data_IF_953112429921
#
_entry.id   IF_953112429921
#
_cell.length_a   1.000
_cell.length_b   1.000
_cell.length_c   1.000
_cell.angle_alpha   90.00
_cell.angle_beta   90.00
_cell.angle_gamma   90.00
#
_symmetry.space_group_name_H-M   'P 1'
#
loop_
_entity.id
_entity.type
_entity.pdbx_description
1 polymer ?
#
# COMPACT_ATOMS: atom_id res chain seq x y z
N UNK A 1 -3.42 -28.75 20.74
CA UNK A 1 -3.49 -27.56 19.64
C UNK A 1 -2.11 -27.64 19.22
N UNK A 2 -2.38 -27.63 17.42
CA UNK A 2 -0.68 -27.85 17.13
C UNK A 2 -0.60 -26.14 16.48
N UNK A 3 0.54 -25.68 16.07
CA UNK A 3 0.97 -24.63 15.60
C UNK A 3 0.03 -24.63 14.08
N UNK A 4 -0.19 -25.19 13.31
CA UNK A 4 -0.63 -25.35 12.27
C UNK A 4 -1.92 -25.22 12.43
N UNK A 5 -2.82 -25.63 13.14
CA UNK A 5 -4.14 -25.43 13.87
C UNK A 5 -4.56 -23.92 14.17
N UNK A 6 -3.46 -23.51 14.44
CA UNK A 6 -3.68 -22.32 15.44
C UNK A 6 -3.77 -21.15 13.77
N UNK A 7 -2.40 -21.17 13.14
CA UNK A 7 -2.83 -20.63 11.88
C UNK A 7 -3.92 -20.77 10.97
N UNK A 8 -4.40 -22.11 10.82
CA UNK A 8 -5.70 -22.21 10.01
C UNK A 8 -6.78 -21.60 11.19
N UNK A 9 -6.51 -21.59 12.30
CA UNK A 9 -8.09 -20.81 12.68
C UNK A 9 -7.58 -19.27 12.69
N UNK A 10 -6.88 -19.01 12.45
CA UNK A 10 -6.23 -17.48 12.55
C UNK A 10 -6.71 -16.62 10.82
N UNK A 11 -6.73 -17.54 9.75
CA UNK A 11 -7.19 -17.94 8.64
C UNK A 11 -8.71 -17.63 8.55
N UNK A 12 -9.24 -18.65 9.32
CA UNK A 12 -10.73 -19.09 9.26
C UNK A 12 -11.72 -17.94 10.12
N UNK A 13 -11.21 -16.95 10.96
CA UNK A 13 -11.58 -15.61 11.81
C UNK A 13 -11.68 -14.97 10.68
N UNK A 14 -10.43 -15.10 9.72
CA UNK A 14 -10.25 -13.15 8.32
C UNK A 14 -11.69 -14.10 7.27
N UNK A 15 -11.38 -15.07 6.98
CA UNK A 15 -12.34 -15.25 5.65
C UNK A 15 -13.73 -14.65 5.75
N UNK A 16 -14.47 -14.62 6.83
CA UNK A 16 -15.88 -14.34 7.01
C UNK A 16 -15.76 -12.58 6.74
N UNK A 17 -14.60 -11.62 7.24
CA UNK A 17 -14.50 -10.53 6.74
C UNK A 17 -14.15 -10.27 5.61
N UNK A 18 -13.63 -11.06 4.77
CA UNK A 18 -12.97 -10.50 3.14
C UNK A 18 -14.69 -10.84 2.21
N UNK A 19 -15.42 -12.05 2.61
CA UNK A 19 -17.01 -12.60 2.42
C UNK A 19 -17.35 -10.98 2.69
N UNK A 20 -17.87 -10.63 3.72
CA UNK A 20 -18.52 -9.40 3.69
C UNK A 20 -18.19 -7.71 2.58
N UNK A 21 -16.93 -7.75 3.45
CA UNK A 21 -16.44 -6.96 1.94
C UNK A 21 -16.81 -6.73 0.60
N UNK A 22 -16.81 -8.42 0.40
CA UNK A 22 -17.04 -8.75 -1.22
C UNK A 22 -18.28 -8.41 -0.59
N UNK A 23 -19.63 -8.51 -0.22
CA UNK A 23 -20.70 -8.24 -0.50
C UNK A 23 -20.94 -6.71 -0.24
N UNK A 24 -20.58 -6.07 0.49
CA UNK A 24 -20.64 -4.49 0.42
C UNK A 24 -19.93 -3.75 -0.95
N UNK A 25 -18.80 -4.66 -1.72
CA UNK A 25 -18.44 -3.79 -3.00
C UNK A 25 -19.39 -4.36 -4.18
N UNK A 26 -19.74 -5.42 -3.74
CA UNK A 26 -20.89 -5.54 -4.81
C UNK A 26 -22.38 -4.99 -4.60
N UNK A 27 -22.83 -4.66 -3.41
CA UNK A 27 -24.01 -3.40 -3.13
C UNK A 27 -23.57 -2.25 -3.70
N UNK A 28 -21.98 -1.83 -3.43
CA UNK A 28 -21.54 -0.18 -3.69
C UNK A 28 -21.78 -0.12 -5.04
N UNK A 29 -21.12 -1.34 -5.92
CA UNK A 29 -21.57 -1.47 -7.42
C UNK A 29 -22.70 -0.90 -8.13
N UNK A 30 -23.76 -1.93 -7.33
CA UNK A 30 -25.28 -1.65 -7.84
C UNK A 30 -25.26 -0.44 -7.63
N UNK A 31 -25.68 0.22 -6.75
CA UNK A 31 -25.42 1.55 -6.07
C UNK A 31 -25.17 2.65 -7.54
N UNK A 32 -23.90 2.69 -7.47
CA UNK A 32 -23.48 3.48 -8.48
C UNK A 32 -23.86 2.94 -9.59
N UNK A 33 -24.27 2.13 -9.68
CA UNK A 33 -24.76 1.92 -11.58
C UNK A 33 -26.00 2.53 -11.76
N UNK A 34 -26.98 2.06 -10.58
CA UNK A 34 -28.00 2.98 -10.79
C UNK A 34 -28.43 4.11 -10.64
N UNK A 35 -27.30 5.48 -9.72
CA UNK A 35 -27.35 7.00 -9.51
C UNK A 35 -26.45 6.87 -11.01
N UNK A 36 -25.82 5.95 -11.82
CA UNK A 36 -25.43 6.61 -12.69
C UNK A 36 -25.96 6.67 -13.89
N UNK A 37 -27.51 5.91 -13.78
CA UNK A 37 -28.29 5.61 -14.64
C UNK A 37 -29.64 7.14 -15.07
N UNK A 38 -29.51 7.30 -13.20
CA UNK A 38 -30.35 8.51 -12.96
C UNK A 38 -29.72 9.71 -13.18
N UNK A 39 -28.59 10.30 -13.03
CA UNK A 39 -27.96 11.03 -13.84
C UNK A 39 -27.93 11.24 -15.34
N UNK A 40 -27.52 10.35 -15.89
CA UNK A 40 -28.13 9.87 -17.62
C UNK A 40 -29.41 10.68 -18.01
N UNK A 41 -30.87 10.01 -16.98
CA UNK A 41 -31.72 10.45 -16.90
C UNK A 41 -31.91 12.11 -17.04
N UNK A 42 -31.42 12.71 -16.18
CA UNK A 42 -31.52 13.91 -15.66
C UNK A 42 -30.89 14.65 -16.26
N UNK A 43 -29.49 14.06 -17.02
CA UNK A 43 -29.07 15.20 -18.36
C UNK A 43 -30.29 14.81 -19.29
N UNK A 44 -30.76 14.15 -20.37
CA UNK A 44 -31.87 13.63 -21.01
C UNK A 44 -32.92 14.25 -20.54
N UNK A 45 -33.38 15.29 -19.34
CA UNK A 45 -34.37 15.82 -19.20
C UNK A 45 -34.26 17.21 -19.00
N UNK A 46 -32.96 17.56 -19.00
CA UNK A 46 -32.43 18.83 -19.17
C UNK A 46 -32.40 19.02 -20.78
N UNK A 47 -31.80 18.46 -21.32
CA UNK A 47 -31.92 18.99 -22.98
C UNK A 47 -33.31 19.17 -23.70
N UNK A 48 -34.24 18.41 -22.90
CA UNK A 48 -35.54 18.67 -23.67
C UNK A 48 -36.16 19.12 -22.78
N UNK A 49 -35.88 19.91 -21.84
CA UNK A 49 -36.81 21.38 -20.77
C UNK A 49 -36.65 22.47 -21.68
N UNK A 50 -37.83 22.86 -21.79
CA UNK A 50 -38.02 23.98 -21.61
C UNK A 50 -38.02 25.22 -21.05
N UNK A 51 -37.89 25.03 -19.91
CA UNK A 51 -37.94 25.57 -18.40
C UNK A 51 -36.16 26.16 -18.39
N UNK A 52 -35.77 27.20 -18.40
CA UNK A 52 -34.42 27.01 -17.92
C UNK A 52 -34.16 26.55 -16.19
N UNK A 53 -34.86 27.01 -15.56
CA UNK A 53 -35.11 26.28 -14.14
C UNK A 53 -34.90 25.28 -13.91
N UNK A 54 -35.77 24.63 -14.61
CA UNK A 54 -35.68 23.22 -14.40
C UNK A 54 -34.29 22.51 -14.70
N UNK A 55 -33.65 22.88 -16.16
CA UNK A 55 -32.67 22.93 -17.03
C UNK A 55 -31.47 22.95 -16.03
N UNK A 56 -31.69 23.77 -14.97
CA UNK A 56 -30.23 24.40 -14.40
C UNK A 56 -30.12 23.15 -12.87
N UNK A 57 -32.14 22.95 -12.23
CA UNK A 57 -31.38 22.32 -11.38
C UNK A 57 -31.16 20.40 -11.46
N UNK A 58 -31.28 20.17 -12.55
CA UNK A 58 -31.15 18.80 -13.00
C UNK A 58 -29.46 18.69 -13.65
N UNK A 59 -28.61 20.06 -13.89
CA UNK A 59 -27.49 19.92 -14.32
C UNK A 59 -26.77 19.72 -13.17
N UNK A 60 -27.28 21.08 -11.35
CA UNK A 60 -26.79 21.05 -10.33
C UNK A 60 -27.06 19.41 -9.76
N UNK A 61 -28.49 19.03 -10.17
CA UNK A 61 -28.42 17.03 -9.32
C UNK A 61 -27.30 16.83 -10.02
N UNK A 62 -27.11 16.59 -11.49
CA UNK A 62 -25.85 15.42 -12.39
C UNK A 62 -24.79 15.85 -11.74
N UNK A 63 -24.11 17.38 -11.55
CA UNK A 63 -23.15 17.61 -10.44
C UNK A 63 -22.75 16.79 -9.03
N UNK A 64 -24.02 17.06 -8.46
CA UNK A 64 -23.90 16.46 -7.38
C UNK A 64 -24.04 14.80 -7.23
N UNK A 65 -24.30 14.23 -8.67
CA UNK A 65 -24.54 12.60 -8.73
C UNK A 65 -22.86 12.19 -9.10
N UNK A 66 -22.23 13.33 -9.73
CA UNK A 66 -20.92 12.77 -10.19
C UNK A 66 -19.87 12.73 -8.91
N UNK A 67 -19.69 13.43 -8.17
CA UNK A 67 -19.21 14.41 -6.68
C UNK A 67 -19.42 12.06 -5.96
N UNK A 68 -20.70 12.07 -6.16
CA UNK A 68 -21.14 10.94 -5.05
C UNK A 68 -19.99 9.83 -6.12
N UNK A 69 -19.80 9.68 -7.14
CA UNK A 69 -19.83 8.81 -7.49
C UNK A 69 -18.24 8.24 -7.56
N UNK A 70 -17.40 9.58 -7.61
CA UNK A 70 -16.11 9.66 -7.26
C UNK A 70 -16.16 9.24 -5.90
N UNK A 71 -15.95 9.71 -5.08
CA UNK A 71 -16.49 9.67 -3.50
C UNK A 71 -16.42 8.00 -3.29
N UNK A 72 -17.44 7.36 -3.60
CA UNK A 72 -17.85 5.51 -3.77
C UNK A 72 -16.77 5.15 -4.01
N UNK A 73 -16.16 5.55 -5.66
CA UNK A 73 -15.22 5.05 -6.42
C UNK A 73 -13.79 4.96 -5.16
N UNK A 74 -13.25 6.12 -4.77
CA UNK A 74 -12.13 6.31 -3.60
C UNK A 74 -12.85 4.80 -2.75
N UNK A 75 -13.61 5.15 -2.19
CA UNK A 75 -14.29 4.11 -0.69
C UNK A 75 -14.05 2.33 -1.77
N UNK A 76 -14.17 2.45 -3.16
CA UNK A 76 -14.53 1.09 -3.19
C UNK A 76 -13.11 0.43 -3.69
N UNK A 77 -11.84 1.56 -3.73
CA UNK A 77 -10.33 1.07 -3.78
C UNK A 77 -10.15 0.84 -2.24
N UNK A 78 -10.16 1.38 -1.57
CA UNK A 78 -10.34 1.56 0.30
C UNK A 78 -10.74 0.07 0.54
N UNK A 79 -11.59 -0.51 0.24
CA UNK A 79 -12.30 -1.71 0.51
C UNK A 79 -12.00 -3.04 -0.56
N UNK A 80 -11.55 -2.61 -1.51
CA UNK A 80 -10.81 -3.48 -2.43
C UNK A 80 -9.20 -4.15 -1.44
N UNK A 81 -8.69 -2.95 -1.28
CA UNK A 81 -7.20 -3.05 -0.48
C UNK A 81 -7.75 -4.02 1.01
N UNK A 82 -8.68 -3.41 1.39
CA UNK A 82 -9.14 -4.59 2.93
C UNK A 82 -9.44 -6.02 2.36
N UNK A 83 -10.40 -5.86 1.19
CA UNK A 83 -10.57 -7.63 1.28
C UNK A 83 -9.86 -8.36 0.31
N UNK A 84 -8.33 -7.91 0.00
CA UNK A 84 -7.27 -8.51 -0.79
C UNK A 84 -6.31 -8.88 0.88
N UNK A 85 -6.98 -7.89 2.21
CA UNK A 85 -5.87 -7.81 3.24
C UNK A 85 -6.37 -9.62 3.97
N UNK A 86 -7.82 -9.85 3.85
CA UNK A 86 -8.39 -10.63 4.81
C UNK A 86 -8.39 -11.74 4.14
N UNK A 87 -8.38 -11.88 2.67
CA UNK A 87 -8.11 -12.65 2.17
C UNK A 87 -6.81 -13.94 1.42
N UNK A 88 -6.11 -13.01 2.15
CA UNK A 88 -4.65 -14.03 1.82
C UNK A 88 -4.86 -15.13 3.05
N UNK A 89 -4.45 -16.07 1.98
CA UNK A 89 -4.18 -17.37 2.13
C UNK A 89 -2.57 -17.66 3.16
N UNK A 90 -1.67 -16.96 3.73
CA UNK A 90 -0.64 -16.42 4.46
C UNK A 90 -0.72 -15.47 5.90
N UNK A 91 0.08 -16.18 6.56
CA UNK A 91 0.19 -15.37 8.22
C UNK A 91 1.73 -14.50 7.37
N UNK A 92 1.69 -12.86 7.34
CA UNK A 92 2.80 -12.53 7.33
C UNK A 92 3.25 -12.07 8.69
N UNK A 93 4.78 -12.15 9.28
CA UNK A 93 5.06 -11.61 10.30
C UNK A 93 6.32 -10.69 10.07
N UNK A 94 5.90 -9.22 10.43
CA UNK A 94 7.08 -8.39 10.42
C UNK A 94 7.86 -8.49 11.38
N UNK A 95 8.86 -8.75 11.35
CA UNK A 95 9.91 -8.48 12.68
C UNK A 95 10.69 -7.26 12.74
N UNK A 96 10.69 -6.56 13.29
CA UNK A 96 11.57 -4.74 13.31
C UNK A 96 12.23 -4.34 14.52
N UNK A 97 13.51 -4.29 14.48
CA UNK A 97 14.51 -3.67 15.18
C UNK A 97 15.92 -3.14 15.36
N UNK A 98 16.05 -2.75 15.77
CA UNK A 98 17.65 -2.37 15.84
C UNK A 98 18.62 -3.50 15.57
N UNK A 99 20.01 -3.15 15.22
CA UNK A 99 20.69 -4.04 14.78
C UNK A 99 21.08 -4.88 16.14
N UNK A 100 21.55 -5.77 15.98
CA UNK A 100 22.25 -6.44 17.01
C UNK A 100 21.07 -6.78 18.01
N UNK A 101 19.90 -6.68 17.64
CA UNK A 101 18.55 -7.37 18.79
C UNK A 101 17.85 -8.57 18.30
N UNK A 102 19.00 -9.66 17.62
CA UNK A 102 18.94 -10.97 17.44
C UNK A 102 17.81 -11.80 16.64
N UNK A 103 17.24 -10.17 15.52
CA UNK A 103 16.24 -10.27 14.70
C UNK A 103 16.34 -12.00 14.03
N UNK A 104 17.44 -11.70 13.18
CA UNK A 104 17.42 -12.97 12.35
C UNK A 104 17.72 -14.20 13.41
N UNK A 105 18.25 -14.23 14.60
CA UNK A 105 18.82 -15.76 15.55
C UNK A 105 16.49 -15.60 15.90
N UNK A 106 15.72 -15.07 15.70
CA UNK A 106 14.61 -15.06 16.08
C UNK A 106 14.09 -15.72 15.12
N UNK A 107 14.29 -14.99 13.82
CA UNK A 107 13.60 -15.56 13.04
C UNK A 107 14.20 -17.10 12.47
N UNK A 108 15.49 -17.60 12.25
CA UNK A 108 16.03 -18.68 12.24
C UNK A 108 15.51 -19.64 13.40
N UNK A 109 15.31 -19.30 14.75
CA UNK A 109 14.54 -20.73 15.72
C UNK A 109 13.02 -20.61 15.31
N UNK A 110 12.22 -20.07 14.70
CA UNK A 110 10.90 -19.89 14.17
C UNK A 110 11.04 -20.84 13.08
N UNK A 111 11.72 -20.28 12.07
CA UNK A 111 11.84 -20.84 10.85
C UNK A 111 12.68 -22.35 10.59
N UNK A 112 13.47 -22.33 11.49
CA UNK A 112 14.55 -23.76 11.30
C UNK A 112 15.52 -23.84 10.43
N UNK A 113 15.71 -22.15 9.59
CA UNK A 113 16.81 -22.18 8.40
C UNK A 113 18.04 -21.70 9.39
N UNK A 114 18.93 -22.09 8.60
CA UNK A 114 20.79 -21.18 9.28
C UNK A 114 20.99 -20.08 9.32
N UNK A 115 22.35 -19.89 9.24
CA UNK A 115 22.98 -19.17 8.93
C UNK A 115 23.56 -18.69 7.26
N UNK A 116 22.97 -20.00 6.76
CA UNK A 116 23.27 -20.00 5.21
C UNK A 116 22.52 -19.44 4.79
N UNK A 117 21.23 -19.34 5.32
CA UNK A 117 19.58 -18.79 4.31
C UNK A 117 19.67 -17.81 5.13
N UNK A 118 19.51 -17.08 6.67
CA UNK A 118 19.42 -16.03 7.32
C UNK A 118 20.57 -15.40 8.19
N UNK A 119 21.69 -15.13 7.58
CA UNK A 119 22.60 -14.40 8.40
C UNK A 119 22.79 -13.86 9.38
N UNK A 120 22.87 -14.22 10.38
CA UNK A 120 22.74 -13.19 12.03
C UNK A 120 24.50 -13.22 11.64
N UNK A 121 24.71 -11.46 12.09
CA UNK A 121 25.79 -11.04 11.73
C UNK A 121 27.11 -11.02 12.38
N UNK A 122 28.36 -11.49 11.84
CA UNK A 122 29.26 -11.69 12.21
C UNK A 122 30.32 -10.66 11.46
N UNK A 123 30.22 -10.05 10.42
CA UNK A 123 30.16 -9.25 9.19
C UNK A 123 29.07 -8.16 8.86
N UNK A 124 29.77 -6.86 9.41
CA UNK A 124 29.67 -5.48 9.34
C UNK A 124 27.80 -5.58 9.22
N UNK A 125 27.76 -4.29 8.90
CA UNK A 125 26.08 -3.85 9.15
C UNK A 125 24.82 -4.58 8.03
N UNK A 126 24.54 -6.12 9.16
CA UNK A 126 24.21 -6.77 7.90
C UNK A 126 21.81 -6.37 8.33
N UNK A 127 21.72 -6.36 7.01
CA UNK A 127 20.33 -6.11 6.26
C UNK A 127 20.14 -4.39 6.47
N UNK A 128 20.52 -3.92 5.23
CA UNK A 128 20.13 -2.27 4.96
C UNK A 128 18.89 -2.66 3.96
N UNK A 129 18.73 -4.00 3.39
CA UNK A 129 18.00 -4.33 2.96
C UNK A 129 16.43 -5.28 3.16
N UNK A 130 15.32 -5.05 2.83
CA UNK A 130 14.43 -5.67 3.27
C UNK A 130 14.55 -7.28 2.66
N UNK A 131 14.33 -7.94 3.98
CA UNK A 131 14.50 -9.70 3.07
C UNK A 131 13.24 -9.85 3.64
N UNK A 132 12.66 -10.88 2.58
CA UNK A 132 11.08 -11.58 2.54
C UNK A 132 11.18 -12.94 2.49
N UNK A 133 10.97 -13.58 3.46
CA UNK A 133 11.05 -14.85 3.34
C UNK A 133 9.29 -16.18 3.21
N UNK A 134 9.66 -16.66 2.02
CA UNK A 134 8.20 -17.18 1.63
C UNK A 134 8.17 -18.41 1.81
N UNK A 135 7.01 -19.29 2.30
CA UNK A 135 7.21 -20.87 2.49
C UNK A 135 6.60 -20.86 1.11
N UNK A 136 6.89 -22.09 0.05
CA UNK A 136 6.48 -22.35 -0.71
C UNK A 136 6.38 -23.82 -1.11
N UNK A 137 5.25 -24.61 -0.90
CA UNK A 137 5.64 -26.24 -0.78
C UNK A 137 5.76 -26.74 -2.17
N UNK A 138 6.11 -27.71 -2.28
CA UNK A 138 6.77 -28.49 -3.76
C UNK A 138 7.72 -27.64 -4.76
N UNK A 139 8.65 -26.55 -4.44
CA UNK A 139 9.73 -25.83 -5.10
C UNK A 139 10.52 -26.04 -4.56
N UNK A 140 11.86 -25.78 -5.62
CA UNK A 140 13.22 -25.53 -4.87
C UNK A 140 13.41 -24.21 -4.26
N UNK A 141 14.01 -24.74 -3.45
CA UNK A 141 14.59 -23.41 -2.89
C UNK A 141 15.15 -22.21 -4.16
N UNK A 142 15.11 -21.20 -3.54
CA UNK A 142 16.07 -19.87 -4.56
C UNK A 142 15.81 -18.39 -3.68
N UNK A 143 16.83 -17.74 -4.18
CA UNK A 143 16.94 -16.50 -3.33
C UNK A 143 16.55 -15.37 -4.96
N UNK A 144 15.88 -14.39 -4.70
CA UNK A 144 15.49 -13.73 -5.85
C UNK A 144 16.00 -11.91 -5.32
N UNK A 145 17.12 -11.44 -5.59
CA UNK A 145 17.24 -10.08 -5.89
C UNK A 145 16.73 -9.19 -7.02
N UNK A 146 15.96 -8.27 -6.51
CA UNK A 146 15.31 -7.51 -7.19
C UNK A 146 15.97 -5.56 -7.28
N UNK A 147 17.12 -5.67 -8.82
CA UNK A 147 17.37 -4.15 -8.32
C UNK A 147 16.41 -2.98 -8.85
N UNK A 148 16.23 -1.87 -8.09
CA UNK A 148 15.76 -0.54 -8.92
C UNK A 148 16.29 -0.58 -9.75
N UNK A 149 15.46 0.03 -11.26
CA UNK A 149 16.20 1.27 -12.15
C UNK A 149 16.55 2.60 -11.51
N UNK A 150 16.78 2.97 -12.27
CA UNK A 150 17.11 4.75 -11.97
C UNK A 150 15.73 4.96 -11.75
N UNK A 151 14.64 4.86 -12.76
CA UNK A 151 13.73 5.37 -13.41
C UNK A 151 12.63 4.93 -11.62
N UNK A 152 12.78 3.77 -11.15
CA UNK A 152 11.85 3.19 -10.34
C UNK A 152 12.47 3.51 -9.05
N UNK A 153 14.06 3.70 -8.63
CA UNK A 153 14.55 4.42 -7.16
C UNK A 153 13.44 5.75 -7.50
N UNK A 154 14.01 6.31 -8.57
CA UNK A 154 13.43 7.79 -8.33
C UNK A 154 11.69 8.11 -8.30
N UNK A 155 11.16 7.38 -8.77
CA UNK A 155 9.69 7.32 -8.46
C UNK A 155 9.25 6.54 -7.04
N UNK A 156 9.83 5.41 -6.74
CA UNK A 156 9.01 4.84 -5.91
C UNK A 156 10.04 4.66 -4.40
N UNK A 157 11.09 5.70 -4.31
CA UNK A 157 12.20 5.75 -2.79
C UNK A 157 12.34 7.34 -2.70
N UNK A 158 12.77 8.05 -3.79
CA UNK A 158 13.00 9.23 -3.33
C UNK A 158 11.98 10.13 -3.61
N UNK A 159 10.81 10.41 -4.47
CA UNK A 159 10.13 11.22 -4.89
C UNK A 159 8.75 11.28 -3.99
N UNK A 160 8.52 10.46 -3.15
CA UNK A 160 7.70 10.65 -2.10
C UNK A 160 8.12 10.75 -0.83
N UNK A 161 9.73 11.17 -0.74
CA UNK A 161 10.13 11.64 0.43
C UNK A 161 10.05 13.48 0.21
N UNK A 162 10.39 13.53 -1.52
CA UNK A 162 10.10 15.12 -1.62
C UNK A 162 8.55 14.95 -1.28
N UNK A 163 7.50 14.74 -1.95
CA UNK A 163 6.39 15.45 -1.89
C UNK A 163 5.68 15.31 -0.22
N UNK A 164 6.14 13.92 0.52
CA UNK A 164 6.00 14.02 2.14
C UNK A 164 6.53 15.41 2.75
N UNK A 165 7.70 16.27 2.27
CA UNK A 165 8.04 17.20 2.62
C UNK A 165 7.86 18.36 2.30
N UNK A 166 7.31 18.21 1.32
CA UNK A 166 6.38 19.43 0.48
C UNK A 166 7.29 19.97 -0.59
N UNK A 167 8.92 19.67 -1.14
CA UNK A 167 9.90 19.95 -1.77
C UNK A 167 8.94 19.90 -3.16
N UNK A 168 8.98 20.93 -4.45
CA UNK A 168 8.49 20.90 -5.44
C UNK A 168 9.54 20.27 -6.35
N UNK A 169 10.79 20.71 -6.09
CA UNK A 169 11.89 20.05 -6.56
C UNK A 169 12.28 18.91 -6.69
N UNK A 170 11.83 17.96 -7.43
CA UNK A 170 12.14 16.82 -7.70
C UNK A 170 12.68 16.38 -8.70
N UNK A 171 14.47 15.99 -7.98
CA UNK A 171 15.39 15.40 -8.86
C UNK A 171 14.51 14.05 -10.46
N UNK A 172 14.89 14.88 -11.48
CA UNK A 172 14.71 13.98 -12.83
C UNK A 172 15.53 12.72 -12.99
N UNK A 173 16.61 12.50 -12.60
CA UNK A 173 17.73 11.96 -13.12
C UNK A 173 18.60 11.36 -11.10
N UNK A 174 19.86 10.79 -11.18
CA UNK A 174 20.19 10.19 -9.75
C UNK A 174 21.50 10.91 -9.94
N UNK A 175 22.01 11.75 -11.22
CA UNK A 175 23.20 12.82 -11.04
C UNK A 175 22.39 13.91 -10.54
N UNK A 176 21.18 14.66 -10.79
CA UNK A 176 20.64 15.52 -10.19
C UNK A 176 20.58 15.33 -8.57
N UNK A 177 19.96 14.57 -8.40
CA UNK A 177 19.62 13.61 -7.00
C UNK A 177 21.11 13.60 -6.34
N UNK A 178 22.29 13.19 -6.92
CA UNK A 178 23.39 12.95 -6.13
C UNK A 178 24.15 14.53 -5.79
N UNK A 179 23.73 15.11 -6.73
CA UNK A 179 24.68 16.95 -6.74
C UNK A 179 23.56 18.04 -6.16
N UNK A 180 22.23 17.92 -6.32
CA UNK A 180 21.35 18.39 -5.94
C UNK A 180 21.01 19.48 -4.56
N UNK A 181 21.41 20.38 -4.27
CA UNK A 181 21.01 20.88 -3.52
C UNK A 181 20.10 20.41 -1.95
N UNK A 182 20.52 19.63 -1.42
CA UNK A 182 19.10 19.47 0.15
C UNK A 182 18.85 20.91 0.39
N UNK A 183 17.52 21.12 -0.20
CA UNK A 183 17.13 22.41 0.33
C UNK A 183 16.71 22.45 2.23
N UNK A 184 17.37 23.73 2.48
CA UNK A 184 17.16 24.04 3.62
C UNK A 184 15.77 23.99 4.40
N UNK A 185 15.93 22.53 5.31
CA UNK A 185 14.71 22.29 5.97
C UNK A 185 14.24 23.59 6.43
N UNK A 186 12.87 24.50 6.43
CA UNK A 186 12.87 25.87 7.21
C UNK A 186 12.00 25.04 8.66
N UNK A 187 12.70 26.16 9.45
CA UNK A 187 12.89 25.51 11.05
C UNK A 187 11.32 25.65 11.39
N UNK A 188 9.87 25.95 10.55
CA UNK A 188 9.01 25.62 10.93
C UNK A 188 8.19 24.16 10.59
N UNK A 189 8.96 23.14 10.24
CA UNK A 189 8.19 21.76 9.75
C UNK A 189 9.48 21.56 11.53
N UNK A 190 8.04 21.54 12.91
CA UNK A 190 8.01 20.99 13.82
C UNK A 190 8.70 19.32 13.90
N UNK A 191 9.46 19.06 14.28
CA UNK A 191 9.69 17.47 14.51
C UNK A 191 8.70 16.84 15.26
N UNK A 192 7.70 17.35 14.81
CA UNK A 192 5.66 16.56 14.77
C UNK A 192 5.82 16.08 13.72
N UNK A 193 5.57 17.16 12.51
CA UNK A 193 5.36 16.62 11.02
C UNK A 193 5.86 15.74 10.47
N UNK A 194 7.27 15.78 10.63
CA UNK A 194 8.02 14.60 10.25
C UNK A 194 7.63 13.38 11.12
N UNK A 195 7.33 12.98 12.10
CA UNK A 195 7.13 11.71 13.02
C UNK A 195 5.59 11.46 12.53
N UNK A 196 4.99 12.62 12.37
CA UNK A 196 3.51 12.21 11.69
C UNK A 196 3.60 11.52 10.32
N UNK A 197 4.22 12.30 9.19
CA UNK A 197 4.52 12.03 7.73
C UNK A 197 4.87 10.57 7.88
N UNK A 198 6.13 10.56 8.94
CA UNK A 198 6.90 9.29 8.88
C UNK A 198 6.64 8.18 9.19
N UNK A 199 4.73 8.16 9.98
CA UNK A 199 4.01 7.33 10.67
C UNK A 199 3.28 7.08 9.98
N UNK A 200 2.83 7.66 8.89
CA UNK A 200 1.97 7.21 7.84
C UNK A 200 2.54 6.46 6.98
N UNK A 201 4.06 7.37 6.72
CA UNK A 201 4.82 6.41 5.95
C UNK A 201 5.12 5.73 6.25
N UNK A 202 4.95 4.84 7.63
CA UNK A 202 5.51 3.35 7.63
C UNK A 202 5.66 2.34 6.80
N UNK A 203 5.01 2.86 6.03
CA UNK A 203 5.07 1.80 4.58
C UNK A 203 6.32 1.80 3.41
N UNK A 204 6.82 2.78 3.61
CA UNK A 204 7.93 3.03 2.60
C UNK A 204 9.30 3.17 3.28
N UNK A 205 9.94 2.14 4.04
CA UNK A 205 11.31 1.63 4.39
C UNK A 205 12.22 0.67 3.68
N UNK A 206 12.31 1.01 2.52
CA UNK A 206 12.63 -0.14 1.48
C UNK A 206 13.61 0.58 0.48
N UNK A 207 14.44 0.30 0.44
CA UNK A 207 15.88 0.77 -0.56
C UNK A 207 16.29 -0.67 -0.95
N UNK A 208 15.78 -1.80 -0.69
CA UNK A 208 16.62 -3.39 -1.40
C UNK A 208 15.50 -4.32 -1.30
N UNK A 209 15.26 -4.86 -2.00
CA UNK A 209 14.28 -6.42 -1.43
C UNK A 209 14.89 -7.46 -2.41
N UNK A 210 15.58 -8.25 -1.28
CA UNK A 210 15.80 -9.65 -0.97
C UNK A 210 14.69 -10.41 -0.98
N UNK A 211 14.56 -11.10 -1.52
CA UNK A 211 12.95 -12.11 -1.35
C UNK A 211 13.99 -13.75 -1.60
N UNK A 212 13.72 -14.41 -0.43
CA UNK A 212 14.55 -15.73 -0.10
C UNK A 212 12.63 -16.53 -0.42
N UNK A 213 12.64 -17.55 -0.98
CA UNK A 213 11.83 -18.53 -1.28
C UNK A 213 12.10 -19.74 -0.93
N UNK A 214 11.43 -20.29 -0.05
CA UNK A 214 11.86 -21.80 0.65
C UNK A 214 10.91 -22.47 0.40
#
# INVERSE_FOLDING_TARGET
MTRNEKIIQIINQRKPRAQKIQATIHELKTQVSQLQKLGAFAISLSEKSKSETVAKILVQFNTTVSDLVEDIKTELEALKKLKHRFDRPTLNIGVVGRAGQGKSRFLQSLSGLTTAEIPSGDRGHCTGVRSTIYHKANTQTYGEVSFHSESSFLNEVVNPYYEALGITDKPQNLEEFGSGFIPYCPKSLTMQFLKQSLNTSKDIKRIFQNTVIF
#
